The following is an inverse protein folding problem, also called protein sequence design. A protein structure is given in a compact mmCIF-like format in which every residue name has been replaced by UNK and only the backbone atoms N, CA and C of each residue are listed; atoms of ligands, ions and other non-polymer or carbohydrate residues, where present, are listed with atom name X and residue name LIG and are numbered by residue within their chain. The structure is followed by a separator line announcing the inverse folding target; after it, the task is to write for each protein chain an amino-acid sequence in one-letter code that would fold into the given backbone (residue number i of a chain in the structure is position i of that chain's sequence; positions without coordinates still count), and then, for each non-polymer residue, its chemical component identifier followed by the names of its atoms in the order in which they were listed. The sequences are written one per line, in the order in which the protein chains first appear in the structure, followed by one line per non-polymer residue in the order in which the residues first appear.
data_IF_758095044201
#
_entry.id   IF_758095044201
#
_cell.length_a   1.000
_cell.length_b   1.000
_cell.length_c   1.000
_cell.angle_alpha   90.00
_cell.angle_beta   90.00
_cell.angle_gamma   90.00
#
_symmetry.space_group_name_H-M   'P 1'
#
loop_
_entity.id
_entity.type
_entity.pdbx_description
1 polymer ?
#
# COMPACT_ATOMS: atom_id res chain seq x y z
N UNK A 1 19.22 34.02 41.23
CA UNK A 1 17.94 33.37 40.79
C UNK A 1 17.46 33.24 39.38
N UNK A 2 17.94 32.43 38.48
CA UNK A 2 17.24 32.11 37.22
C UNK A 2 17.88 30.83 36.35
N UNK A 3 16.81 29.83 36.94
CA UNK A 3 16.96 28.34 36.33
C UNK A 3 16.21 28.84 34.78
N UNK A 4 17.30 28.24 33.61
CA UNK A 4 16.00 28.40 32.39
C UNK A 4 15.88 27.08 32.31
N UNK A 5 14.54 26.30 32.52
CA UNK A 5 13.72 25.70 32.41
C UNK A 5 14.01 24.91 30.78
N UNK A 6 14.42 23.98 30.61
CA UNK A 6 14.50 23.49 29.10
C UNK A 6 13.51 22.98 29.07
N UNK A 7 12.11 23.42 27.72
CA UNK A 7 11.37 22.70 27.33
C UNK A 7 11.34 21.77 27.07
N UNK A 8 10.70 20.31 27.49
CA UNK A 8 11.38 19.31 26.84
C UNK A 8 9.77 19.09 25.45
N UNK A 9 10.12 18.70 23.82
CA UNK A 9 9.47 19.00 22.96
C UNK A 9 8.51 17.80 23.42
N UNK A 10 7.04 18.23 23.52
CA UNK A 10 6.03 16.99 23.88
C UNK A 10 5.91 16.18 22.66
N UNK A 11 4.86 15.32 22.72
CA UNK A 11 4.79 14.13 21.61
C UNK A 11 3.95 14.94 20.42
N UNK A 12 4.47 14.80 19.22
CA UNK A 12 4.18 15.35 18.09
C UNK A 12 3.12 14.53 17.61
N UNK A 13 1.66 15.11 17.63
CA UNK A 13 0.29 14.71 16.99
C UNK A 13 0.54 14.83 15.66
N UNK A 14 0.56 13.42 15.08
CA UNK A 14 0.63 13.71 13.53
C UNK A 14 -1.48 13.82 13.22
N UNK A 15 -1.98 14.97 12.59
CA UNK A 15 -2.83 15.59 12.12
C UNK A 15 -3.21 15.24 10.49
N UNK A 16 -3.86 14.34 10.43
CA UNK A 16 -3.98 13.96 8.68
C UNK A 16 -3.78 15.33 7.73
N UNK A 17 -2.67 15.61 7.51
CA UNK A 17 -2.82 17.22 6.67
C UNK A 17 -2.26 16.50 5.51
N UNK A 18 -2.02 17.28 4.11
CA UNK A 18 -1.23 16.39 3.09
C UNK A 18 0.38 16.62 3.29
N UNK A 19 0.69 17.13 4.49
CA UNK A 19 2.22 16.93 4.70
C UNK A 19 2.47 15.19 5.18
N UNK A 20 1.72 14.40 5.51
CA UNK A 20 1.93 12.96 6.25
C UNK A 20 1.85 11.99 4.80
N UNK A 21 1.16 12.25 4.21
CA UNK A 21 1.43 11.48 2.74
C UNK A 21 2.99 11.54 1.86
N UNK A 22 2.86 13.10 1.70
CA UNK A 22 4.07 13.46 0.95
C UNK A 22 5.72 13.46 1.99
N UNK A 23 5.66 13.23 3.31
CA UNK A 23 6.54 12.41 4.23
C UNK A 23 6.75 11.40 3.99
N UNK A 24 5.30 10.16 3.80
CA UNK A 24 5.71 8.93 3.67
C UNK A 24 6.60 8.80 2.90
N UNK A 25 6.26 9.06 1.07
CA UNK A 25 6.44 9.23 -0.08
C UNK A 25 8.22 9.29 0.16
N UNK A 26 8.26 10.60 0.90
CA UNK A 26 9.88 11.21 0.67
C UNK A 26 10.91 10.38 1.94
N UNK A 27 10.51 9.66 2.83
CA UNK A 27 10.76 8.51 3.60
C UNK A 27 11.07 7.24 2.52
N UNK A 28 10.37 6.49 1.71
CA UNK A 28 10.45 5.47 0.95
C UNK A 28 11.57 5.94 -0.29
N UNK A 29 11.46 7.22 -0.71
CA UNK A 29 12.45 7.85 -1.92
C UNK A 29 13.68 6.79 -1.02
N UNK A 30 14.12 7.85 0.01
CA UNK A 30 15.22 7.41 0.75
C UNK A 30 15.64 5.85 0.93
N UNK A 31 14.60 4.78 1.53
CA UNK A 31 14.99 3.57 1.53
C UNK A 31 14.76 3.22 0.42
N UNK A 32 14.29 3.07 -0.75
CA UNK A 32 14.04 2.58 -2.09
C UNK A 32 16.13 3.19 -2.30
N UNK A 33 16.55 4.25 -2.23
CA UNK A 33 18.02 5.00 -2.81
C UNK A 33 18.88 3.99 -1.79
N UNK A 34 18.74 3.62 -0.82
CA UNK A 34 19.60 2.46 0.04
C UNK A 34 19.52 1.24 -0.56
N UNK A 35 18.02 0.79 -1.08
CA UNK A 35 18.41 -0.65 -1.63
C UNK A 35 18.55 -1.12 -2.97
N UNK A 36 18.60 -0.11 -3.66
CA UNK A 36 19.64 0.70 -4.96
C UNK A 36 21.20 0.22 -4.81
N UNK A 37 21.37 -1.20 -4.88
CA UNK A 37 22.60 -0.86 -4.99
C UNK A 37 23.52 -0.34 -6.46
N UNK A 38 23.87 0.72 -5.80
CA UNK A 38 24.12 1.77 -6.92
C UNK A 38 25.16 0.93 -7.89
N UNK A 39 25.06 1.00 -9.54
CA UNK A 39 26.15 0.43 -10.03
C UNK A 39 25.72 -1.28 -10.75
N UNK A 40 25.13 -1.49 -9.80
CA UNK A 40 24.56 -3.10 -10.70
C UNK A 40 23.24 -3.57 -11.22
N UNK A 41 23.48 -4.09 -12.33
CA UNK A 41 21.80 -4.42 -12.35
C UNK A 41 20.66 -5.10 -11.65
N UNK A 42 19.45 -4.46 -11.06
CA UNK A 42 18.88 -5.34 -10.52
C UNK A 42 17.41 -5.51 -11.32
N UNK A 43 16.43 -6.49 -10.51
CA UNK A 43 14.94 -6.66 -10.75
C UNK A 43 14.56 -5.24 -10.62
N UNK A 44 14.07 -3.89 -11.39
CA UNK A 44 12.58 -3.01 -10.88
C UNK A 44 11.70 -3.52 -10.89
N UNK A 45 11.25 -4.73 -10.63
CA UNK A 45 9.47 -5.04 -10.70
C UNK A 45 9.37 -4.79 -9.05
N UNK A 46 10.49 -6.08 -8.30
CA UNK A 46 10.59 -6.02 -6.72
C UNK A 46 10.46 -5.19 -5.81
N UNK A 47 11.51 -4.47 -6.51
CA UNK A 47 11.84 -3.13 -5.34
C UNK A 47 10.77 -2.22 -5.61
N UNK A 48 10.28 -1.74 -6.61
CA UNK A 48 9.13 -0.44 -7.25
C UNK A 48 7.96 -0.85 -6.41
N UNK A 49 7.71 -2.32 -6.78
CA UNK A 49 6.08 -3.22 -6.38
C UNK A 49 5.88 -2.70 -4.28
N UNK A 50 7.38 -3.39 -3.91
CA UNK A 50 7.71 -3.16 -2.47
C UNK A 50 7.48 -1.83 -2.20
N UNK A 51 8.18 -0.96 -2.57
CA UNK A 51 8.51 0.51 -2.63
C UNK A 51 7.01 1.16 -1.97
N UNK A 52 6.22 1.30 -3.54
CA UNK A 52 4.73 1.63 -3.44
C UNK A 52 3.55 0.69 -3.05
N UNK A 53 4.19 -0.48 -2.39
CA UNK A 53 2.92 -0.79 -1.43
C UNK A 53 3.07 -0.39 -0.07
N UNK A 54 4.69 -0.06 0.58
CA UNK A 54 5.00 0.17 1.58
C UNK A 54 4.76 1.73 1.96
N UNK A 55 4.64 2.86 0.90
CA UNK A 55 3.97 3.78 0.69
C UNK A 55 2.14 3.38 1.68
N UNK A 56 1.82 2.37 0.62
CA UNK A 56 0.21 2.38 0.81
C UNK A 56 -0.08 1.56 2.36
N UNK A 57 0.35 0.72 2.22
CA UNK A 57 1.01 -0.23 4.04
C UNK A 57 0.75 1.18 5.09
N UNK A 58 1.78 2.04 4.64
CA UNK A 58 2.15 3.18 6.00
C UNK A 58 0.74 3.65 5.69
N UNK A 59 -0.15 4.29 4.87
CA UNK A 59 -1.35 4.95 4.56
C UNK A 59 -2.16 4.42 5.56
N UNK A 60 -2.34 2.87 5.30
CA UNK A 60 -3.65 1.80 5.86
C UNK A 60 -3.39 1.61 7.25
N UNK A 61 -2.08 0.98 7.46
CA UNK A 61 -1.58 0.16 9.02
C UNK A 61 -0.87 1.53 9.84
N UNK A 62 -0.34 2.58 9.32
CA UNK A 62 0.30 3.27 10.14
C UNK A 62 1.96 3.09 10.19
N UNK A 63 2.37 1.28 9.34
CA UNK A 63 3.36 0.91 9.62
C UNK A 63 3.91 0.58 8.31
N UNK A 64 5.47 0.17 8.35
CA UNK A 64 5.83 -0.24 6.88
C UNK A 64 6.35 -1.59 7.32
N UNK A 65 6.46 -2.45 6.01
CA UNK A 65 6.84 -3.42 6.14
C UNK A 65 9.00 -3.51 5.36
N UNK A 66 9.41 -4.20 6.24
CA UNK A 66 11.00 -4.63 5.77
C UNK A 66 10.63 -5.52 4.46
N UNK A 67 11.78 -4.79 3.37
CA UNK A 67 11.49 -5.38 2.13
C UNK A 67 11.78 -7.00 1.82
N UNK A 68 12.58 -7.34 2.71
CA UNK A 68 12.62 -8.97 2.63
C UNK A 68 11.44 -9.70 3.81
N UNK A 69 10.62 -9.17 4.92
CA UNK A 69 9.82 -9.57 5.47
C UNK A 69 8.84 -10.70 4.00
N UNK A 70 8.77 -12.06 4.85
CA UNK A 70 8.49 -13.11 4.18
C UNK A 70 6.72 -12.83 4.13
N UNK A 71 5.95 -12.06 4.90
CA UNK A 71 4.33 -11.85 4.98
C UNK A 71 4.12 -10.96 3.88
N UNK A 72 4.96 -10.01 4.19
CA UNK A 72 4.77 -8.80 2.86
C UNK A 72 4.98 -9.37 1.31
N UNK A 73 5.95 -10.08 1.39
CA UNK A 73 6.41 -10.28 0.15
C UNK A 73 5.11 -11.63 -0.77
N UNK A 74 4.40 -12.67 0.60
CA UNK A 74 3.54 -13.38 0.35
C UNK A 74 2.23 -12.47 -0.77
N UNK A 75 1.65 -11.18 0.19
CA UNK A 75 1.23 -10.33 -0.17
C UNK A 75 1.08 -9.71 -1.26
N UNK A 76 2.40 -9.51 -1.48
CA UNK A 76 2.72 -9.07 -3.29
C UNK A 76 2.52 -9.70 -3.92
N UNK A 77 2.58 -11.00 -3.70
CA UNK A 77 2.88 -12.07 -4.95
C UNK A 77 1.67 -12.42 -5.13
N UNK A 78 0.44 -12.85 -3.88
CA UNK A 78 -1.06 -13.25 -4.15
C UNK A 78 -1.59 -11.47 -4.70
N UNK A 79 -1.32 -10.40 -4.68
CA UNK A 79 -1.69 -9.50 -5.43
C UNK A 79 -1.35 -9.29 -6.93
N UNK A 80 -0.39 -9.44 -7.34
CA UNK A 80 0.41 -9.64 -9.16
C UNK A 80 -0.39 -11.09 -9.14
N UNK A 81 -0.53 -11.82 -8.73
CA UNK A 81 -0.76 -13.11 -9.42
C UNK A 81 -2.70 -12.93 -9.36
N UNK A 82 -3.15 -11.95 -8.04
CA UNK A 82 -4.54 -11.98 -8.94
C UNK A 82 -5.06 -10.72 -9.62
N UNK A 83 -3.90 -10.32 -10.27
CA UNK A 83 -4.27 -9.24 -11.17
C UNK A 83 -3.97 -9.59 -12.48
N UNK A 84 -3.20 -10.38 -12.70
CA UNK A 84 -2.45 -11.25 -13.86
C UNK A 84 -4.16 -12.31 -14.23
N UNK A 85 -4.73 -12.66 -12.54
CA UNK A 85 -5.97 -13.68 -13.03
C UNK A 85 -7.01 -13.11 -13.31
N UNK A 86 -7.73 -11.75 -12.83
CA UNK A 86 -8.26 -10.71 -13.28
C UNK A 86 -8.16 -10.10 -14.94
N UNK A 87 -6.52 -10.10 -15.89
CA UNK A 87 -6.55 -9.81 -16.53
C UNK A 87 -6.88 -11.16 -17.70
N UNK A 88 -6.50 -11.90 -17.11
CA UNK A 88 -6.60 -13.31 -17.64
C UNK A 88 -8.10 -13.32 -18.86
N UNK A 89 -7.97 -13.77 -20.22
CA UNK A 89 -9.28 -14.26 -21.11
C UNK A 89 -10.57 -14.96 -20.58
N UNK A 90 -9.68 -16.05 -19.68
CA UNK A 90 -11.33 -16.78 -18.93
C UNK A 90 -11.64 -16.44 -18.27
N UNK A 91 -11.54 -15.34 -17.24
CA UNK A 91 -11.90 -14.40 -16.23
C UNK A 91 -12.54 -13.19 -16.92
N UNK A 92 -11.86 -12.32 -18.19
CA UNK A 92 -12.97 -11.69 -18.84
C UNK A 92 -14.01 -12.41 -19.49
N UNK A 93 -13.94 -13.49 -19.90
CA UNK A 93 -15.38 -14.17 -20.64
C UNK A 93 -16.13 -14.88 -19.16
N UNK A 94 -15.83 -14.99 -18.38
CA UNK A 94 -16.89 -14.97 -17.00
C UNK A 94 -17.70 -14.51 -16.62
N UNK A 95 -16.88 -12.99 -16.40
CA UNK A 95 -17.08 -12.19 -16.36
C UNK A 95 -18.23 -11.32 -17.19
N UNK A 96 -18.03 -11.67 -18.74
CA UNK A 96 -19.34 -11.19 -19.57
C UNK A 96 -20.42 -12.45 -19.69
N UNK A 97 -19.58 -13.84 -19.27
CA UNK A 97 -20.98 -14.89 -19.61
C UNK A 97 -20.72 -15.25 -18.18
N UNK A 98 -21.38 -15.15 -17.30
CA UNK A 98 -21.28 -15.76 -15.92
C UNK A 98 -21.34 -17.75 -16.05
N UNK A 99 -22.65 -17.78 -16.88
CA UNK A 99 -23.07 -19.22 -17.11
C UNK A 99 -22.15 -20.14 -17.51
N UNK A 100 -21.00 -19.80 -18.16
CA UNK A 100 -20.10 -20.61 -18.42
C UNK A 100 -18.98 -20.81 -17.65
N UNK A 101 -18.69 -20.11 -16.97
CA UNK A 101 -17.74 -20.17 -15.30
C UNK A 101 -17.40 -21.53 -15.37
N UNK A 102 -18.38 -22.25 -15.31
CA UNK A 102 -17.99 -23.70 -14.80
C UNK A 102 -16.92 -24.53 -15.81
N UNK A 103 -16.74 -24.12 -16.75
CA UNK A 103 -15.67 -24.78 -17.52
C UNK A 103 -14.18 -24.48 -17.28
N UNK A 104 -14.08 -23.47 -16.98
CA UNK A 104 -12.47 -22.63 -16.92
C UNK A 104 -11.82 -22.50 -15.62
N UNK A 105 -12.56 -23.45 -14.49
CA UNK A 105 -11.57 -23.68 -13.15
C UNK A 105 -11.39 -22.19 -12.56
N UNK A 106 -10.99 -21.05 -13.20
CA UNK A 106 -10.67 -19.41 -12.79
C UNK A 106 -11.35 -19.28 -11.38
N UNK A 107 -12.43 -19.25 -10.94
CA UNK A 107 -13.14 -19.31 -9.73
C UNK A 107 -12.17 -19.97 -8.49
N UNK A 108 -11.76 -20.86 -8.37
CA UNK A 108 -11.31 -22.05 -7.65
C UNK A 108 -9.32 -21.52 -7.04
N UNK A 109 -9.02 -20.73 -8.20
CA UNK A 109 -7.59 -19.95 -7.87
C UNK A 109 -7.66 -18.62 -7.33
N UNK A 110 -8.54 -17.86 -7.71
CA UNK A 110 -8.95 -16.72 -7.49
C UNK A 110 -9.67 -16.29 -5.95
N UNK A 111 -10.55 -17.70 -5.91
CA UNK A 111 -11.29 -17.83 -4.68
C UNK A 111 -9.87 -18.01 -3.40
N UNK A 112 -9.30 -18.62 -3.64
CA UNK A 112 -8.03 -18.75 -2.76
C UNK A 112 -7.20 -18.39 -2.72
N UNK A 113 -7.17 -17.14 -3.12
CA UNK A 113 -6.01 -16.29 -3.27
C UNK A 113 -6.76 -15.41 -1.96
N UNK A 114 -7.81 -15.11 -2.51
CA UNK A 114 -8.49 -14.03 -1.61
C UNK A 114 -8.82 -14.18 -0.23
N UNK A 115 -8.87 -16.09 -0.14
CA UNK A 115 -8.77 -16.57 1.29
C UNK A 115 -7.90 -16.37 2.09
N UNK A 116 -6.61 -16.65 1.50
CA UNK A 116 -5.26 -16.37 1.78
C UNK A 116 -4.93 -14.75 2.33
N UNK A 117 -5.43 -14.07 1.51
CA UNK A 117 -5.21 -12.30 1.71
C UNK A 117 -6.20 -12.37 2.76
N UNK A 118 -7.44 -12.71 2.83
CA UNK A 118 -8.44 -12.09 3.85
C UNK A 118 -7.87 -13.01 5.59
N UNK A 119 -7.40 -13.91 5.67
CA UNK A 119 -7.01 -14.69 6.53
C UNK A 119 -5.76 -13.39 6.49
N UNK A 120 -4.61 -13.12 6.17
CA UNK A 120 -3.94 -12.39 6.56
C UNK A 120 -4.18 -11.10 7.05
N UNK A 121 -4.99 -10.45 6.21
CA UNK A 121 -5.84 -8.97 7.37
C UNK A 121 -6.48 -8.98 8.43
N UNK A 122 -7.08 -10.22 8.41
CA UNK A 122 -7.71 -10.63 9.63
C UNK A 122 -6.77 -10.77 10.86
N UNK A 123 -5.97 -11.29 10.57
CA UNK A 123 -4.69 -11.43 11.34
C UNK A 123 -4.26 -10.06 12.33
N UNK A 124 -3.96 -9.18 10.72
CA UNK A 124 -3.25 -7.71 10.92
C UNK A 124 -4.27 -6.62 11.55
N UNK A 125 -5.73 -6.70 11.43
CA UNK A 125 -6.87 -6.35 12.07
C UNK A 125 -6.82 -6.47 13.58
N UNK A 126 -6.42 -7.62 13.99
CA UNK A 126 -6.89 -8.51 15.48
C UNK A 126 -5.66 -7.75 16.04
N UNK A 127 -4.66 -7.73 15.53
CA UNK A 127 -3.12 -7.02 16.10
C UNK A 127 -3.65 -5.11 16.21
N UNK A 128 -3.99 -5.20 15.12
CA UNK A 128 -4.41 -3.23 15.40
C UNK A 128 -5.19 -3.09 16.12
N UNK A 129 -6.69 -3.86 16.49
CA UNK A 129 -7.10 -3.73 17.62
C UNK A 129 -6.97 -3.63 18.73
N UNK A 130 -5.96 -4.74 19.14
CA UNK A 130 -5.23 -5.02 20.18
C UNK A 130 -4.11 -3.63 20.73
N UNK A 131 -3.73 -3.10 19.81
CA UNK A 131 -3.25 -1.54 19.91
C UNK A 131 -3.75 -0.39 19.91
N UNK A 132 -5.22 -0.39 19.53
CA UNK A 132 -5.50 0.99 19.11
C UNK A 132 -5.84 1.66 20.21
N UNK A 133 -5.88 2.82 20.01
CA UNK A 133 -5.73 3.80 20.71
C UNK A 133 -6.55 5.35 20.44
N UNK A 134 -8.03 5.68 20.54
CA UNK A 134 -8.70 6.46 20.04
C UNK A 134 -8.09 7.98 20.25
N UNK A 135 -6.52 7.96 21.39
CA UNK A 135 -5.95 9.28 21.19
C UNK A 135 -4.85 9.50 20.24
N UNK A 136 -4.76 8.42 19.32
CA UNK A 136 -3.56 7.85 18.61
C UNK A 136 -3.80 7.00 17.09
N UNK A 137 -4.50 7.73 16.24
CA UNK A 137 -4.92 7.05 15.08
C UNK A 137 -3.63 7.15 14.11
N UNK A 138 -2.99 6.27 13.56
CA UNK A 138 -1.75 6.11 12.84
C UNK A 138 -1.88 5.71 11.45
N UNK A 139 -3.51 5.03 10.68
CA UNK A 139 -3.87 4.86 9.47
C UNK A 139 -4.81 4.62 9.34
N UNK A 140 -5.29 4.46 8.13
CA UNK A 140 -6.93 4.53 7.73
C UNK A 140 -7.33 3.43 8.53
N UNK A 141 -6.90 2.53 9.51
CA UNK A 141 -7.77 1.21 9.41
C UNK A 141 -7.84 1.85 11.32
N UNK A 142 -7.17 2.60 11.95
CA UNK A 142 -7.60 3.09 12.99
C UNK A 142 -8.64 3.86 13.26
N UNK A 143 -8.35 4.80 12.11
CA UNK A 143 -9.99 5.94 11.46
C UNK A 143 -11.58 4.82 11.40
N UNK A 144 -11.07 3.95 10.55
CA UNK A 144 -12.05 3.33 10.08
C UNK A 144 -12.82 2.40 11.52
N UNK A 145 -11.80 1.77 12.83
CA UNK A 145 -12.03 1.07 14.01
C UNK A 145 -13.04 2.62 14.35
N UNK A 146 -12.41 3.65 14.68
CA UNK A 146 -12.80 4.24 15.68
C UNK A 146 -14.53 5.05 15.50
N UNK A 147 -14.53 4.72 13.86
CA UNK A 147 -15.66 5.51 12.96
C UNK A 147 -17.07 4.19 13.16
N UNK A 148 -15.87 2.69 13.29
CA UNK A 148 -17.57 2.09 13.92
C UNK A 148 -17.70 1.63 15.35
N UNK A 149 -16.72 2.43 16.13
CA UNK A 149 -17.06 2.53 17.44
C UNK A 149 -18.31 3.51 17.70
N UNK A 150 -17.85 4.96 17.25
CA UNK A 150 -19.11 6.07 17.05
C UNK A 150 -20.49 5.43 16.71
N UNK A 151 -19.99 4.46 15.68
CA UNK A 151 -21.32 4.23 15.19
C UNK A 151 -22.37 2.83 15.37
N UNK A 152 -21.44 2.03 16.57
CA UNK A 152 -21.82 0.92 17.46
C UNK A 152 -23.79 0.77 17.26
N UNK A 153 -24.21 1.73 17.69
CA UNK A 153 -25.78 1.94 18.02
C UNK A 153 -26.58 1.57 16.93
N UNK A 154 -25.71 2.20 15.37
CA UNK A 154 -26.80 1.99 14.26
C UNK A 154 -26.29 1.04 13.43
N UNK A 155 -27.66 0.14 13.51
CA UNK A 155 -28.13 -1.31 12.74
C UNK A 155 -27.66 -1.03 11.52
N UNK A 156 -27.66 0.10 10.72
CA UNK A 156 -27.58 0.76 9.19
C UNK A 156 -25.87 0.73 8.97
N UNK A 157 -25.12 0.58 9.47
CA UNK A 157 -23.62 1.43 9.76
C UNK A 157 -22.61 0.40 8.46
N UNK A 158 -22.27 1.28 7.33
CA UNK A 158 -21.19 0.49 6.98
C UNK A 158 -19.86 0.18 7.77
N UNK A 159 -19.53 0.58 8.65
CA UNK A 159 -18.61 0.69 9.14
C UNK A 159 -18.57 -0.77 10.06
N UNK A 160 -18.32 -1.59 9.24
CA UNK A 160 -18.41 -3.44 10.01
C UNK A 160 -17.11 -4.08 9.73
N UNK A 161 -16.82 -5.30 9.46
CA UNK A 161 -15.71 -5.48 9.38
C UNK A 161 -15.25 -6.63 8.18
N UNK A 162 -15.93 -6.95 7.33
CA UNK A 162 -16.06 -6.99 6.00
C UNK A 162 -16.02 -5.65 5.44
N UNK A 163 -16.61 -4.30 5.52
CA UNK A 163 -16.24 -3.30 4.57
C UNK A 163 -15.04 -3.17 5.38
N UNK A 164 -14.16 -3.18 6.41
CA UNK A 164 -12.82 -2.59 6.71
C UNK A 164 -12.01 -3.61 5.87
N UNK A 165 -12.43 -4.83 5.75
CA UNK A 165 -11.45 -5.91 4.93
C UNK A 165 -11.55 -5.49 3.40
N UNK A 166 -13.08 -5.50 2.86
CA UNK A 166 -13.09 -4.92 1.33
C UNK A 166 -11.84 -3.04 1.06
N UNK A 167 -12.79 -2.63 1.60
CA UNK A 167 -12.36 -1.36 1.51
C UNK A 167 -10.22 -1.23 1.39
N UNK A 168 -9.92 -2.42 2.68
CA UNK A 168 -8.19 -2.22 2.64
C UNK A 168 -7.54 -2.76 1.61
N UNK A 169 -8.60 -3.67 1.40
CA UNK A 169 -7.71 -4.64 -0.18
C UNK A 169 -8.01 -3.62 -1.19
N UNK A 170 -9.09 -3.03 -1.40
CA UNK A 170 -9.02 -2.29 -2.77
C UNK A 170 -7.96 -1.18 -2.66
N UNK A 171 -8.05 -0.31 -1.77
CA UNK A 171 -7.04 0.58 -1.69
C UNK A 171 -5.56 0.42 -1.47
N UNK A 172 -5.11 -0.86 -1.04
CA UNK A 172 -3.98 -1.93 -1.25
C UNK A 172 -3.39 -2.26 -2.60
N UNK A 173 -4.28 -2.93 -3.25
CA UNK A 173 -4.24 -3.27 -4.42
C UNK A 173 -4.63 -1.95 -5.32
N UNK A 174 -5.20 -1.49 -5.33
CA UNK A 174 -5.63 -0.15 -6.47
C UNK A 174 -4.23 1.01 -6.29
N UNK A 175 -3.58 1.15 -5.19
CA UNK A 175 -2.51 2.18 -4.47
C UNK A 175 -0.73 1.50 -5.20
N UNK A 176 -1.48 0.16 -5.01
CA UNK A 176 0.02 -0.79 -5.95
C UNK A 176 0.88 -0.71 -7.10
N UNK A 177 -0.61 -1.90 -7.92
CA UNK A 177 -0.03 -2.29 -9.11
C UNK A 177 -0.11 -1.00 -9.69
N UNK A 178 -0.48 0.03 -10.22
CA UNK A 178 -1.24 1.03 -10.96
C UNK A 178 0.19 2.00 -10.94
N UNK A 179 0.17 2.28 -9.31
CA UNK A 179 1.88 3.31 -9.85
C UNK A 179 2.71 2.91 -9.94
N UNK A 180 2.77 1.48 -9.50
CA UNK A 180 4.57 0.72 -9.48
C UNK A 180 4.38 0.04 -11.02
N UNK A 181 3.85 -0.54 -11.70
CA UNK A 181 3.62 -0.79 -13.25
C UNK A 181 3.71 0.64 -13.93
N UNK A 182 3.38 2.14 -14.16
CA UNK A 182 3.13 3.49 -13.83
C UNK A 182 4.66 4.09 -13.97
N UNK A 183 5.42 3.74 -12.91
CA UNK A 183 6.51 3.89 -12.44
C UNK A 183 7.55 3.35 -13.41
N UNK A 184 7.63 2.01 -13.60
CA UNK A 184 8.16 1.08 -14.40
C UNK A 184 8.54 1.48 -15.63
N UNK A 185 7.10 1.79 -16.19
CA UNK A 185 7.23 2.32 -17.68
C UNK A 185 7.51 3.68 -18.26
N UNK A 186 7.51 4.53 -16.74
CA UNK A 186 8.37 5.33 -17.14
C UNK A 186 9.67 5.62 -16.83
N UNK A 187 10.38 4.77 -15.73
CA UNK A 187 11.21 4.45 -16.15
C UNK A 187 12.03 4.05 -17.93
N UNK A 188 11.61 3.11 -18.18
CA UNK A 188 11.95 2.63 -19.34
C UNK A 188 11.48 3.32 -20.43
N UNK A 189 10.38 4.18 -20.13
CA UNK A 189 10.46 5.34 -21.50
C UNK A 189 11.78 6.20 -21.33
N UNK A 190 11.83 6.36 -19.85
CA UNK A 190 13.21 7.50 -19.80
C UNK A 190 14.18 7.05 -20.47
N UNK A 191 14.60 5.49 -20.39
CA UNK A 191 15.72 4.55 -20.85
C UNK A 191 15.90 4.66 -22.64
N UNK A 192 14.60 4.13 -22.72
CA UNK A 192 14.46 4.57 -24.79
C UNK A 192 14.88 5.76 -25.42
N UNK A 193 14.25 7.01 -24.38
CA UNK A 193 14.70 8.37 -25.13
C UNK A 193 15.19 9.08 -23.97
N UNK A 194 16.65 9.08 -24.09
CA UNK A 194 17.61 9.82 -23.16
C UNK A 194 17.42 11.31 -23.16
N UNK A 195 16.90 12.07 -24.14
CA UNK A 195 16.34 12.99 -24.43
C UNK A 195 15.36 13.59 -23.38
N UNK A 196 14.40 12.81 -23.17
CA UNK A 196 13.58 13.24 -22.06
C UNK A 196 13.95 13.08 -20.56
N UNK A 197 14.66 12.32 -20.30
CA UNK A 197 15.69 11.95 -19.60
C UNK A 197 16.60 12.61 -19.05
N UNK A 198 17.24 12.96 -19.93
CA UNK A 198 18.22 14.63 -19.85
C UNK A 198 17.32 15.97 -19.36
N UNK A 199 16.11 16.36 -19.65
CA UNK A 199 15.34 17.20 -19.27
C UNK A 199 14.63 17.12 -17.85
N UNK A 200 14.43 15.64 -17.83
CA UNK A 200 13.48 15.42 -16.46
C UNK A 200 14.39 15.77 -15.45
N UNK A 201 15.88 14.95 -15.81
CA UNK A 201 16.73 15.51 -14.67
C UNK A 201 16.90 17.30 -14.41
N UNK A 202 17.40 17.49 -15.33
CA UNK A 202 17.16 19.05 -15.24
C UNK A 202 16.45 20.07 -14.72
N UNK A 203 15.07 19.79 -14.67
CA UNK A 203 13.48 20.01 -14.21
C UNK A 203 13.67 19.75 -12.58
N UNK A 204 14.40 18.36 -12.51
CA UNK A 204 14.66 17.92 -10.87
C UNK A 204 15.59 18.49 -9.84
N UNK A 205 16.43 19.12 -10.55
CA UNK A 205 17.54 19.60 -9.62
C UNK A 205 17.55 20.68 -9.29
N UNK A 206 16.82 21.35 -8.54
CA UNK A 206 16.80 22.15 -7.75
C UNK A 206 15.63 22.42 -6.79
N UNK A 207 15.34 21.16 -6.04
CA UNK A 207 14.26 21.24 -5.17
C UNK A 207 14.26 20.05 -3.98
N UNK A 208 15.44 19.33 -4.02
CA UNK A 208 15.96 18.56 -3.39
C UNK A 208 17.72 18.71 -3.17
N UNK A 209 18.25 19.44 -2.73
CA UNK A 209 19.14 20.07 -2.16
C UNK A 209 19.04 21.56 -1.22
#
# INVERSE_FOLDING_TARGET
STTLEKAKPGPFYLQVSPSVCSTRIQFENQSVFIVLNVGKPFDTKVILNSAVSNVICSVLFGERFAYEDPVFLTLLKLLNENTKLLGSPAVQLYNFYPSIGFLFGAPKTVSRNIEELNAFLETFFKEHRQRFSENNLTGFVDAFLMKQQQESRNSHTHFHNANLLFSTLDLFAAGTETTSTTIRWGILLMMKYPEIQSKAKHLSLIKVF
#
